data_IF_015612830847
#
_entry.id   IF_015612830847
#
_cell.length_a   1.000
_cell.length_b   1.000
_cell.length_c   1.000
_cell.angle_alpha   90.00
_cell.angle_beta   90.00
_cell.angle_gamma   90.00
#
_symmetry.space_group_name_H-M   'P 1'
#
loop_
_entity.id
_entity.type
_entity.pdbx_description
1 polymer ?
#
# COMPACT_ATOMS: atom_id res chain seq x y z
N UNK A 1 -28.63 1.31 -4.70
CA UNK A 1 -27.27 1.63 -3.55
C UNK A 1 -26.15 0.28 -3.86
N UNK A 2 -25.40 0.68 -5.19
CA UNK A 2 -24.66 -0.67 -5.14
C UNK A 2 -23.62 -0.87 -4.02
N UNK A 3 -24.04 -2.12 -3.32
CA UNK A 3 -23.01 -2.85 -2.48
C UNK A 3 -21.87 -3.67 -3.40
N UNK A 4 -21.02 -2.95 -3.68
CA UNK A 4 -19.43 -3.05 -4.04
C UNK A 4 -19.20 -3.98 -3.51
N UNK A 5 -19.04 -5.22 -3.14
CA UNK A 5 -18.65 -5.97 -2.13
C UNK A 5 -17.02 -6.04 -3.24
N UNK A 6 -15.85 -5.32 -2.27
CA UNK A 6 -14.50 -5.33 -2.66
C UNK A 6 -14.39 -6.84 -2.39
N UNK A 7 -13.18 -7.42 -3.33
CA UNK A 7 -13.07 -9.39 -3.18
C UNK A 7 -12.37 -9.32 -1.24
N UNK A 8 -12.20 -10.09 -0.68
CA UNK A 8 -11.87 -9.79 0.75
C UNK A 8 -10.94 -9.67 0.73
N UNK A 9 -9.48 -9.44 -0.43
CA UNK A 9 -8.49 -9.21 0.16
C UNK A 9 -8.12 -8.49 -1.68
N UNK A 10 -8.42 -7.41 -1.26
CA UNK A 10 -7.96 -6.25 -3.20
C UNK A 10 -6.74 -6.00 -2.69
N UNK A 11 -5.30 -6.32 -3.72
CA UNK A 11 -4.23 -6.61 -3.54
C UNK A 11 -3.35 -5.65 -4.90
N UNK A 12 -3.10 -4.55 -4.45
CA UNK A 12 -2.35 -4.04 -5.44
C UNK A 12 -0.92 -4.41 -5.65
N UNK A 13 -0.54 -4.32 -7.16
CA UNK A 13 0.92 -4.15 -7.59
C UNK A 13 2.12 -3.29 -6.75
N UNK A 14 3.02 -3.08 -7.03
CA UNK A 14 3.80 -1.81 -6.47
C UNK A 14 3.49 -0.98 -7.67
N UNK A 15 3.60 -1.32 -8.88
CA UNK A 15 3.52 -0.33 -9.94
C UNK A 15 2.30 0.55 -9.61
N UNK A 16 0.85 -0.34 -9.44
CA UNK A 16 -0.46 0.48 -9.32
C UNK A 16 -0.43 1.16 -8.03
N UNK A 17 0.38 0.89 -7.29
CA UNK A 17 0.76 2.19 -5.93
C UNK A 17 1.55 3.08 -6.22
N UNK A 18 2.52 2.97 -7.08
CA UNK A 18 3.08 3.83 -7.67
C UNK A 18 2.63 5.37 -8.70
N UNK A 19 1.21 4.56 -9.43
CA UNK A 19 0.56 5.41 -10.10
C UNK A 19 -0.35 6.16 -9.51
N UNK A 20 -1.14 5.29 -8.96
CA UNK A 20 -1.97 5.97 -7.30
C UNK A 20 -1.33 6.85 -6.76
N UNK A 21 -0.23 7.06 -6.09
CA UNK A 21 0.66 7.73 -5.47
C UNK A 21 1.29 8.83 -6.57
N UNK A 22 0.99 8.92 -7.68
CA UNK A 22 1.91 10.00 -8.75
C UNK A 22 3.32 9.88 -8.33
N UNK A 23 4.09 8.21 -8.14
CA UNK A 23 5.23 8.38 -7.51
C UNK A 23 6.15 7.45 -8.21
N UNK A 24 7.50 6.79 -8.17
CA UNK A 24 8.51 6.09 -9.00
C UNK A 24 8.05 5.16 -8.47
N UNK A 25 8.19 3.68 -8.81
CA UNK A 25 7.97 2.72 -8.22
C UNK A 25 8.88 2.47 -6.96
N UNK A 26 10.12 3.08 -7.44
CA UNK A 26 11.64 2.73 -6.45
C UNK A 26 11.59 3.60 -4.81
N UNK A 27 10.16 3.84 -5.04
CA UNK A 27 10.03 4.87 -4.20
C UNK A 27 9.16 3.93 -3.29
N UNK A 28 8.14 3.51 -3.64
CA UNK A 28 7.40 2.88 -2.95
C UNK A 28 8.25 1.34 -2.49
N UNK A 29 9.46 0.94 -3.68
CA UNK A 29 9.83 -0.04 -2.91
C UNK A 29 11.06 0.12 -1.62
N UNK A 30 11.38 1.39 -2.09
CA UNK A 30 12.41 2.32 -0.69
C UNK A 30 11.60 1.94 0.83
N UNK A 31 10.11 2.38 0.64
CA UNK A 31 9.57 2.31 1.91
C UNK A 31 8.35 1.24 2.05
N UNK A 32 8.46 0.41 1.42
CA UNK A 32 8.02 -1.04 1.18
C UNK A 32 8.85 -2.09 2.05
N UNK A 33 8.19 -2.38 3.06
CA UNK A 33 8.82 -3.85 3.47
C UNK A 33 8.21 -4.92 3.86
N UNK A 34 8.84 -5.69 3.76
CA UNK A 34 8.12 -7.52 3.73
C UNK A 34 7.84 -7.75 4.85
N UNK A 35 6.81 -7.92 5.28
CA UNK A 35 6.27 -7.61 6.70
C UNK A 35 6.36 -7.24 8.12
N UNK A 36 6.67 -5.65 7.86
CA UNK A 36 6.97 -4.90 9.11
C UNK A 36 5.57 -4.63 9.67
N UNK A 37 5.95 -4.22 11.07
CA UNK A 37 5.05 -3.87 12.41
C UNK A 37 5.14 -2.38 12.60
N UNK A 38 6.10 -1.92 11.74
CA UNK A 38 6.58 -0.44 11.70
C UNK A 38 5.57 0.01 11.17
N UNK A 39 4.81 0.79 11.59
CA UNK A 39 3.90 1.76 10.68
C UNK A 39 4.17 2.61 10.34
N UNK A 40 5.38 3.02 9.59
CA UNK A 40 6.28 4.34 9.32
C UNK A 40 6.56 3.79 7.71
N UNK A 41 6.33 2.51 7.62
CA UNK A 41 6.50 1.57 6.37
C UNK A 41 5.70 0.85 6.00
N UNK A 42 4.97 0.80 4.31
CA UNK A 42 4.21 0.21 3.73
C UNK A 42 4.45 -1.34 3.26
N UNK A 43 3.60 -1.95 4.40
CA UNK A 43 3.55 -3.14 4.56
C UNK A 43 3.67 -4.21 3.27
N UNK A 44 4.37 -4.84 2.82
CA UNK A 44 4.67 -5.74 1.44
C UNK A 44 4.23 -7.36 1.29
N UNK A 45 3.82 -8.08 1.03
CA UNK A 45 3.95 -9.55 0.86
C UNK A 45 4.20 -10.08 -0.39
N UNK A 46 4.83 -11.06 -0.33
CA UNK A 46 4.73 -11.97 -1.56
C UNK A 46 3.91 -12.80 -2.14
N UNK A 47 3.50 -12.72 -3.48
CA UNK A 47 1.97 -13.21 -4.09
C UNK A 47 2.33 -13.87 -5.71
N UNK A 48 2.22 -15.06 -5.92
CA UNK A 48 2.94 -15.16 -7.33
C UNK A 48 4.45 -14.75 -7.79
N UNK A 49 5.42 -14.84 -7.23
CA UNK A 49 6.23 -14.02 -7.15
C UNK A 49 6.65 -12.56 -7.37
N UNK A 50 6.02 -12.30 -7.20
CA UNK A 50 5.42 -10.06 -7.07
C UNK A 50 5.39 -10.14 -5.59
N UNK A 51 5.87 -8.93 -5.49
CA UNK A 51 5.56 -8.11 -4.04
C UNK A 51 3.97 -7.27 -4.54
N UNK A 52 3.02 -7.55 -3.27
CA UNK A 52 2.00 -6.47 -3.39
C UNK A 52 1.11 -5.88 -2.27
N UNK A 53 0.72 -4.85 -2.25
CA UNK A 53 0.09 -4.09 -1.21
C UNK A 53 -1.23 -4.35 -1.29
N UNK A 54 -1.78 -4.81 -0.20
CA UNK A 54 -3.15 -4.89 0.54
C UNK A 54 -3.62 -3.27 0.39
N UNK A 55 -4.64 -3.26 -0.46
CA UNK A 55 -5.66 -1.76 -0.44
C UNK A 55 -5.67 -1.46 1.01
N UNK A 56 -6.16 -2.27 1.62
CA UNK A 56 -6.63 -1.57 3.48
C UNK A 56 -5.44 -1.44 4.13
N UNK A 57 -4.18 -2.14 3.71
CA UNK A 57 -3.15 -1.00 4.59
C UNK A 57 -2.77 -0.08 3.51
N UNK A 58 -2.85 0.24 2.75
CA UNK A 58 -2.32 1.49 1.72
C UNK A 58 -3.05 2.54 2.10
N UNK A 59 -5.04 2.94 2.35
CA UNK A 59 -5.58 3.20 2.82
C UNK A 59 -5.00 3.96 4.35
N UNK A 60 -4.80 2.45 5.40
CA UNK A 60 -3.71 3.10 6.74
C UNK A 60 -2.76 3.65 6.84
N UNK A 61 -2.02 3.42 5.63
CA UNK A 61 -0.48 4.47 5.27
C UNK A 61 -0.72 5.69 4.94
N UNK A 62 -1.46 5.97 4.44
CA UNK A 62 -2.01 7.62 3.49
C UNK A 62 -2.47 8.34 4.98
N UNK A 63 -3.50 7.45 5.16
CA UNK A 63 -4.38 8.17 6.63
C UNK A 63 -3.47 8.18 7.75
N UNK A 64 -2.31 7.36 8.32
CA UNK A 64 -1.10 7.90 8.95
C UNK A 64 -0.60 8.93 8.59
N UNK A 65 0.26 9.21 7.44
CA UNK A 65 1.26 9.84 7.06
C UNK A 65 0.77 11.33 6.32
N UNK A 66 -0.54 11.29 5.74
CA UNK A 66 -0.89 12.41 4.95
C UNK A 66 -2.44 13.52 5.97
N UNK A 67 -2.88 12.43 6.69
CA UNK A 67 -4.05 13.50 7.44
C UNK A 67 -3.13 14.10 9.31
N UNK A 68 -2.03 13.42 9.57
CA UNK A 68 -1.55 14.03 10.33
C UNK A 68 0.27 15.05 9.84
N UNK A 69 -0.61 16.80 9.58
CA UNK A 69 0.44 17.45 9.48
C UNK A 69 1.62 18.04 10.38
N UNK A 70 1.83 17.50 11.01
CA UNK A 70 2.81 17.52 12.02
C UNK A 70 3.69 16.38 11.80
N UNK A 71 4.49 16.28 10.85
CA UNK A 71 5.70 15.90 10.52
C UNK A 71 6.18 16.63 9.38
#
# INVERSE_FOLDING_TARGET
>A
MITIQLPDKFALTVEQVADLLSVDERTVRKYGKLATTDHRHLRMFAFGGEYRIELAELISYIKRNYQNVDI
#
